data_IF_005452644314
#
_entry.id   IF_005452644314
#
_cell.length_a   1.000
_cell.length_b   1.000
_cell.length_c   1.000
_cell.angle_alpha   90.00
_cell.angle_beta   90.00
_cell.angle_gamma   90.00
#
_symmetry.space_group_name_H-M   'P 1'
#
loop_
_entity.id
_entity.type
_entity.pdbx_description
1 polymer ?
#
# COMPACT_ATOMS: atom_id res chain seq x y z
N UNK A 1 11.37 -4.45 -53.02
CA UNK A 1 10.20 -2.95 -52.72
C UNK A 1 9.66 -3.77 -51.28
N UNK A 2 9.24 -5.05 -51.56
CA UNK A 2 8.22 -5.51 -50.20
C UNK A 2 9.54 -5.83 -48.87
N UNK A 3 10.69 -6.61 -48.88
CA UNK A 3 11.36 -6.74 -47.86
C UNK A 3 12.03 -5.17 -47.19
N UNK A 4 12.54 -4.12 -47.44
CA UNK A 4 12.73 -2.72 -47.16
C UNK A 4 11.81 -2.25 -46.13
N UNK A 5 10.35 -2.59 -47.13
CA UNK A 5 9.13 -1.46 -46.57
C UNK A 5 9.03 -2.35 -44.62
N UNK A 6 9.20 -3.59 -45.12
CA UNK A 6 9.01 -4.55 -44.15
C UNK A 6 10.23 -4.21 -42.74
N UNK A 7 10.98 -3.90 -43.12
CA UNK A 7 12.44 -3.83 -42.05
C UNK A 7 12.53 -2.93 -41.69
N UNK A 8 11.59 -1.05 -42.64
CA UNK A 8 11.81 -0.52 -42.12
C UNK A 8 10.31 0.31 -40.63
N UNK A 9 8.77 -0.67 -41.07
CA UNK A 9 8.40 -0.88 -40.33
C UNK A 9 8.58 -0.95 -39.08
N UNK A 10 9.15 -2.43 -38.89
CA UNK A 10 9.53 -3.40 -37.63
C UNK A 10 10.62 -2.38 -36.84
N UNK A 11 11.36 -1.59 -37.42
CA UNK A 11 12.84 -0.54 -37.15
C UNK A 11 12.15 0.86 -36.25
N UNK A 12 11.07 0.78 -37.31
CA UNK A 12 9.89 2.13 -36.88
C UNK A 12 8.98 1.60 -35.24
N UNK A 13 8.69 0.62 -35.14
CA UNK A 13 7.87 -0.03 -33.97
C UNK A 13 8.61 0.07 -32.98
N UNK A 14 9.98 -0.69 -33.06
CA UNK A 14 10.71 -0.86 -32.23
C UNK A 14 11.20 0.62 -31.64
N UNK A 15 11.33 1.27 -32.33
CA UNK A 15 12.15 2.85 -32.05
C UNK A 15 10.96 3.68 -31.10
N UNK A 16 9.96 3.48 -31.40
CA UNK A 16 8.42 3.84 -30.84
C UNK A 16 8.89 3.25 -29.21
N UNK A 17 8.78 1.78 -28.93
CA UNK A 17 9.09 1.37 -27.62
C UNK A 17 9.89 1.54 -27.09
N UNK A 18 11.11 1.81 -27.22
CA UNK A 18 12.09 2.39 -26.82
C UNK A 18 12.24 3.79 -26.43
N UNK A 19 11.20 5.17 -27.01
CA UNK A 19 11.28 6.08 -26.58
C UNK A 19 10.12 6.17 -25.47
N UNK A 20 9.00 4.65 -25.45
CA UNK A 20 7.83 4.81 -25.06
C UNK A 20 8.57 4.64 -22.78
N UNK A 21 9.80 4.46 -22.83
CA UNK A 21 10.84 4.65 -21.19
C UNK A 21 10.85 5.85 -20.63
N UNK A 22 9.61 6.97 -21.02
CA UNK A 22 9.56 7.48 -19.42
C UNK A 22 9.54 7.47 -18.56
N UNK A 23 9.85 7.59 -17.27
CA UNK A 23 9.74 7.33 -16.02
C UNK A 23 8.55 7.84 -15.94
N UNK A 24 7.62 6.43 -15.69
CA UNK A 24 6.48 6.86 -15.18
C UNK A 24 5.96 6.26 -14.06
N UNK A 25 5.41 7.54 -13.34
CA UNK A 25 4.89 7.10 -11.89
C UNK A 25 4.11 5.94 -12.04
N UNK A 26 3.71 5.05 -11.62
CA UNK A 26 2.87 3.77 -11.39
C UNK A 26 2.21 4.05 -9.95
N UNK A 27 1.01 4.45 -10.03
CA UNK A 27 0.08 4.13 -8.95
C UNK A 27 -0.48 2.84 -8.75
N UNK A 28 -0.91 2.28 -7.88
CA UNK A 28 -1.99 0.83 -7.60
C UNK A 28 -2.92 1.26 -6.45
N UNK A 29 -3.68 1.51 -6.93
CA UNK A 29 -5.15 1.74 -5.59
C UNK A 29 -5.34 0.28 -5.22
N UNK A 30 -5.86 0.34 -4.00
CA UNK A 30 -6.57 -0.80 -3.32
C UNK A 30 -7.54 -0.37 -3.00
N UNK A 31 -8.73 -1.00 -2.68
CA UNK A 31 -9.94 -0.79 -1.84
C UNK A 31 -9.73 -1.56 -0.23
N UNK A 32 -10.14 -1.09 0.24
CA UNK A 32 -10.59 -1.64 1.96
C UNK A 32 -11.83 -3.83 1.12
N UNK A 33 -10.81 -4.01 1.53
CA UNK A 33 -12.09 -5.41 1.51
C UNK A 33 -11.23 -6.65 2.78
N UNK A 34 -10.55 -5.62 3.66
CA UNK A 34 -10.43 -7.05 4.63
C UNK A 34 -10.71 -6.10 6.31
N UNK A 35 -11.40 -7.46 6.77
CA UNK A 35 -11.99 -6.98 8.31
C UNK A 35 -10.95 -7.06 9.08
N UNK A 36 -10.39 -7.81 9.46
CA UNK A 36 -8.76 -7.57 9.84
C UNK A 36 -7.40 -7.88 10.04
N UNK A 37 -6.50 -7.44 10.67
CA UNK A 37 -5.53 -7.66 10.98
C UNK A 37 -4.99 -9.49 10.42
N UNK A 38 -4.14 -9.79 9.52
CA UNK A 38 -3.97 -11.12 9.54
C UNK A 38 -3.60 -11.86 10.49
N UNK A 39 -4.03 -13.06 11.17
CA UNK A 39 -3.34 -13.86 12.25
C UNK A 39 -4.02 -12.90 13.23
N UNK A 40 -4.91 -11.99 13.75
CA UNK A 40 -5.46 -11.27 14.79
C UNK A 40 -6.59 -11.09 14.93
N UNK A 41 -7.74 -12.43 14.49
CA UNK A 41 -8.93 -12.57 14.30
C UNK A 41 -9.44 -13.56 15.93
N UNK A 42 -10.19 -12.97 16.54
CA UNK A 42 -10.40 -13.15 17.80
C UNK A 42 -11.61 -14.69 18.36
N UNK A 43 -12.24 -14.79 17.44
CA UNK A 43 -13.29 -15.45 17.30
C UNK A 43 -14.48 -14.79 17.84
N UNK A 44 -14.35 -13.51 18.17
CA UNK A 44 -15.93 -12.66 18.60
C UNK A 44 -16.83 -12.14 17.64
N UNK A 45 -17.28 -11.31 17.80
CA UNK A 45 -18.23 -10.75 16.76
C UNK A 45 -18.07 -10.03 15.89
N UNK A 46 -16.41 -9.08 16.40
CA UNK A 46 -15.72 -8.02 15.89
C UNK A 46 -15.36 -8.69 14.53
N UNK A 47 -14.88 -9.73 14.41
CA UNK A 47 -14.36 -10.37 13.33
C UNK A 47 -15.26 -11.08 11.86
N UNK A 48 -16.71 -10.08 11.85
CA UNK A 48 -17.61 -10.32 10.82
C UNK A 48 -17.71 -8.73 10.37
N UNK A 49 -17.50 -7.51 11.62
CA UNK A 49 -17.36 -6.44 10.99
C UNK A 49 -16.27 -5.62 10.19
N UNK A 50 -17.06 -5.51 9.16
CA UNK A 50 -15.88 -4.36 8.51
C UNK A 50 -15.16 -3.00 8.96
N UNK A 51 -16.09 -2.69 9.18
CA UNK A 51 -16.34 -1.15 9.86
C UNK A 51 -16.76 -1.27 11.40
N UNK A 52 -15.55 -0.82 12.45
CA UNK A 52 -16.08 -0.74 13.69
C UNK A 52 -15.31 0.56 14.35
N UNK A 53 -16.39 1.66 13.67
CA UNK A 53 -15.35 3.06 14.64
C UNK A 53 -15.26 3.62 13.76
N UNK A 54 -14.38 4.37 13.73
CA UNK A 54 -13.64 5.73 12.80
C UNK A 54 -12.56 5.70 12.93
N UNK A 55 -11.20 6.06 11.95
CA UNK A 55 -11.84 6.21 10.21
C UNK A 55 -12.92 5.09 9.76
N UNK A 56 -13.30 5.12 8.88
CA UNK A 56 -13.41 4.87 7.78
C UNK A 56 -12.79 5.02 6.60
N UNK A 57 -11.82 4.19 6.54
CA UNK A 57 -11.25 3.81 4.81
C UNK A 57 -11.32 3.47 3.82
N UNK A 58 -11.90 4.09 2.69
CA UNK A 58 -12.32 3.53 1.24
C UNK A 58 -11.35 2.80 0.38
N UNK A 59 -10.12 3.40 0.37
CA UNK A 59 -9.07 2.87 -0.41
C UNK A 59 -7.90 3.71 0.30
N UNK A 60 -6.31 2.97 -0.14
CA UNK A 60 -4.97 3.46 -0.90
C UNK A 60 -4.54 3.42 -1.90
N UNK A 61 -3.91 4.61 -2.12
CA UNK A 61 -3.07 4.68 -3.39
C UNK A 61 -1.60 4.46 -3.33
N UNK A 62 -0.87 3.91 -3.78
CA UNK A 62 1.05 3.56 -3.48
C UNK A 62 1.15 4.21 -4.81
N UNK A 63 2.12 5.41 -5.34
CA UNK A 63 2.52 6.00 -5.94
C UNK A 63 4.15 5.66 -5.72
N UNK A 64 4.94 4.89 -6.48
CA UNK A 64 6.35 4.75 -6.99
C UNK A 64 6.81 4.73 -8.47
N UNK A 65 7.87 5.33 -8.66
CA UNK A 65 8.81 5.10 -9.96
C UNK A 65 8.48 3.63 -10.76
N UNK A 66 7.90 3.44 -11.52
CA UNK A 66 7.87 1.86 -12.02
C UNK A 66 9.73 1.19 -12.54
N UNK A 67 10.44 2.46 -12.87
CA UNK A 67 11.66 2.09 -12.90
C UNK A 67 12.92 1.79 -12.23
N UNK A 68 12.92 3.03 -11.19
CA UNK A 68 13.58 2.75 -10.19
C UNK A 68 13.01 2.04 -8.71
N UNK A 69 11.93 1.65 -9.21
CA UNK A 69 10.56 1.41 -7.60
C UNK A 69 10.73 2.08 -6.56
N UNK A 70 11.19 3.18 -6.36
CA UNK A 70 10.95 3.97 -5.70
C UNK A 70 10.17 4.57 -5.29
N UNK A 71 9.41 4.16 -3.93
CA UNK A 71 8.90 5.21 -3.62
C UNK A 71 8.25 6.41 -3.17
N UNK A 72 7.11 7.07 -3.90
CA UNK A 72 7.15 8.42 -4.16
C UNK A 72 5.96 8.78 -2.85
N UNK A 73 4.59 8.27 -2.61
CA UNK A 73 3.78 8.78 -1.89
C UNK A 73 2.54 7.41 -1.60
N UNK A 74 2.28 7.82 -0.59
CA UNK A 74 1.05 6.91 -0.13
C UNK A 74 0.01 7.96 0.37
N UNK A 75 -1.24 7.70 -0.37
CA UNK A 75 -2.70 8.51 0.08
C UNK A 75 -3.79 7.21 0.49
N UNK A 76 -4.21 7.85 1.56
CA UNK A 76 -5.33 6.76 1.89
C UNK A 76 -6.57 7.86 2.23
N UNK A 77 -7.67 7.23 1.46
CA UNK A 77 -8.67 8.08 1.67
C UNK A 77 -10.08 7.56 2.62
N UNK A 78 -10.47 8.54 3.28
CA UNK A 78 -10.99 7.99 4.52
C UNK A 78 -11.70 9.21 4.79
N UNK A 79 -12.97 8.83 5.93
CA UNK A 79 -14.17 9.54 6.13
C UNK A 79 -13.52 9.77 8.12
N UNK A 80 -14.14 10.33 8.51
CA UNK A 80 -14.59 10.71 10.06
C UNK A 80 -12.65 10.82 10.34
N UNK A 81 -11.59 10.94 10.11
CA UNK A 81 -10.07 10.52 10.47
C UNK A 81 -10.05 10.67 12.11
N UNK A 82 -10.17 9.83 12.43
CA UNK A 82 -9.44 10.26 14.30
C UNK A 82 -8.00 10.18 14.01
N UNK A 83 -7.51 11.04 15.25
CA UNK A 83 -6.19 11.14 15.33
C UNK A 83 -5.28 9.84 15.98
N UNK A 84 -4.08 9.49 15.92
CA UNK A 84 -2.87 8.29 15.63
C UNK A 84 -3.25 7.58 14.90
N UNK A 85 -2.95 7.77 13.78
CA UNK A 85 -2.39 7.16 12.41
C UNK A 85 -1.48 6.58 12.30
N UNK A 86 -1.25 4.94 12.07
CA UNK A 86 -0.15 4.06 11.88
C UNK A 86 0.12 3.90 10.22
N UNK A 87 0.94 3.75 10.05
CA UNK A 87 1.31 3.40 8.77
C UNK A 87 2.51 2.22 8.59
N UNK A 88 2.42 1.29 8.32
CA UNK A 88 3.18 0.35 7.90
C UNK A 88 3.36 0.02 6.83
N UNK A 89 4.82 0.19 6.54
CA UNK A 89 5.82 -0.39 5.50
C UNK A 89 6.47 -2.10 5.03
N UNK A 90 6.10 -2.55 4.56
CA UNK A 90 6.77 -3.49 4.25
C UNK A 90 7.42 -4.04 2.46
N UNK A 91 8.47 -3.40 2.64
CA UNK A 91 9.09 -2.60 1.23
C UNK A 91 9.62 -4.05 0.34
N UNK A 92 10.26 -5.58 1.60
CA UNK A 92 10.18 -6.66 0.51
C UNK A 92 9.53 -7.63 1.44
N UNK A 93 8.62 -7.96 0.39
CA UNK A 93 7.94 -9.35 1.28
C UNK A 93 8.65 -10.72 1.15
N UNK A 94 9.63 -10.59 1.02
CA UNK A 94 9.85 -12.09 1.32
C UNK A 94 10.05 -12.15 3.10
N UNK A 95 10.04 -11.39 3.76
CA UNK A 95 9.45 -11.75 5.09
C UNK A 95 8.26 -11.52 5.63
N UNK A 96 8.08 -12.02 6.69
CA UNK A 96 6.44 -11.70 7.44
C UNK A 96 6.65 -10.21 8.00
N UNK A 97 7.46 -9.51 8.22
CA UNK A 97 7.60 -8.51 9.29
C UNK A 97 7.65 -6.86 8.40
N UNK A 98 7.54 -5.98 8.84
CA UNK A 98 7.64 -4.58 8.77
C UNK A 98 9.15 -4.00 8.92
N UNK A 99 9.48 -3.34 7.88
CA UNK A 99 10.68 -2.84 7.13
C UNK A 99 10.44 -1.18 8.22
N UNK A 100 9.29 -0.20 7.72
CA UNK A 100 9.47 0.96 8.41
C UNK A 100 7.85 1.05 8.52
N UNK A 101 7.25 2.03 10.01
CA UNK A 101 6.52 2.75 10.28
C UNK A 101 6.40 3.79 10.23
N UNK A 102 5.24 4.67 10.12
CA UNK A 102 5.10 6.12 10.12
C UNK A 102 3.74 6.19 11.46
N UNK A 103 4.00 7.06 12.19
CA UNK A 103 3.25 7.13 13.08
C UNK A 103 2.91 8.61 13.38
N UNK A 104 1.37 9.06 13.07
CA UNK A 104 1.02 10.52 12.98
C UNK A 104 0.07 10.64 14.48
N UNK A 105 0.45 11.38 15.27
CA UNK A 105 -0.50 11.22 16.75
C UNK A 105 -0.78 12.83 16.40
N UNK A 106 -1.03 13.79 16.00
CA UNK A 106 -1.26 15.39 16.03
C UNK A 106 -2.49 15.36 14.83
N UNK A 107 -3.35 16.57 15.00
CA UNK A 107 -4.31 16.93 14.32
C UNK A 107 -4.23 17.96 12.62
N UNK A 108 -2.96 18.17 13.21
CA UNK A 108 -2.49 19.39 12.36
C UNK A 108 -1.27 18.81 11.48
N UNK A 109 -1.03 19.33 10.13
CA UNK A 109 -0.30 19.26 8.71
C UNK A 109 1.26 19.05 8.86
N UNK A 110 1.14 18.60 10.18
CA UNK A 110 2.71 18.29 10.34
C UNK A 110 2.66 17.05 11.68
N UNK A 111 3.88 16.06 11.20
CA UNK A 111 3.85 15.27 12.46
C UNK A 111 4.13 15.80 13.71
N UNK A 112 3.43 15.44 14.59
CA UNK A 112 3.80 15.63 16.00
C UNK A 112 4.30 15.36 16.96
N UNK A 113 4.62 14.42 17.69
CA UNK A 113 4.89 13.52 19.04
C UNK A 113 4.90 12.19 17.65
N UNK A 114 4.66 12.31 16.23
CA UNK A 114 4.56 11.01 15.17
C UNK A 114 6.07 11.35 14.96
N UNK A 115 6.58 10.14 13.72
CA UNK A 115 7.75 9.76 13.27
C UNK A 115 8.06 8.63 12.06
N UNK A 116 8.45 8.70 11.29
CA UNK A 116 9.41 7.79 10.17
C UNK A 116 9.91 7.16 11.16
N UNK A 117 10.02 5.91 11.01
CA UNK A 117 10.60 4.46 11.68
C UNK A 117 11.14 3.83 10.63
N UNK A 118 12.41 3.01 11.24
CA UNK A 118 12.52 1.91 10.48
C UNK A 118 12.47 0.79 11.73
N UNK A 119 12.12 -0.38 11.74
CA UNK A 119 11.09 -1.41 12.81
C UNK A 119 11.99 -2.24 12.96
N UNK A 120 12.70 -3.27 14.10
CA UNK A 120 13.61 -4.05 14.39
C UNK A 120 12.98 -5.43 13.51
N UNK A 121 13.93 -6.14 13.82
CA UNK A 121 13.95 -8.01 12.95
C UNK A 121 12.97 -8.43 14.09
N UNK A 122 12.60 -8.63 15.04
CA UNK A 122 11.70 -8.73 15.85
C UNK A 122 11.16 -7.37 16.54
N UNK A 123 9.87 -7.50 16.83
CA UNK A 123 9.08 -6.77 17.24
C UNK A 123 7.66 -7.14 17.85
N UNK A 124 7.26 -6.17 18.59
CA UNK A 124 5.80 -6.31 19.67
C UNK A 124 4.88 -5.25 18.99
N UNK A 125 3.91 -5.72 18.59
CA UNK A 125 2.54 -4.74 18.28
C UNK A 125 2.41 -4.35 19.45
N UNK A 126 1.71 -2.85 19.59
CA UNK A 126 1.11 -2.35 20.15
C UNK A 126 -0.55 -2.70 20.06
N UNK A 127 -1.09 -3.07 20.88
CA UNK A 127 -2.88 -3.63 20.80
C UNK A 127 -3.38 -2.76 21.48
N UNK A 128 -5.07 -2.42 20.70
CA UNK A 128 -5.77 -1.86 21.00
C UNK A 128 -6.56 -2.34 22.10
N UNK A 129 -6.63 -1.62 23.60
CA UNK A 129 -6.73 -2.04 25.01
C UNK A 129 -7.93 -1.83 25.09
N UNK A 130 -9.28 -1.29 24.41
CA UNK A 130 -10.46 -1.33 24.74
C UNK A 130 -11.75 -2.28 23.75
N UNK A 131 -12.73 -2.13 24.60
CA UNK A 131 -13.12 -3.16 24.52
C UNK A 131 -14.28 -2.92 23.24
N UNK A 132 -14.76 -4.25 22.41
CA UNK A 132 -15.25 -3.61 20.95
C UNK A 132 -16.38 -2.62 21.05
N UNK A 133 -17.04 -2.25 21.78
CA UNK A 133 -18.50 -1.49 22.04
C UNK A 133 -17.98 -0.02 22.37
N UNK A 134 -16.41 0.32 21.74
CA UNK A 134 -16.01 1.67 22.38
C UNK A 134 -15.78 2.05 21.04
N UNK A 135 -15.93 1.38 19.83
CA UNK A 135 -15.32 1.35 18.35
C UNK A 135 -14.20 1.28 18.13
N UNK A 136 -13.84 0.20 18.50
CA UNK A 136 -12.14 -0.36 18.60
C UNK A 136 -12.18 -2.23 17.86
N UNK A 137 -11.56 -2.20 17.84
CA UNK A 137 -11.06 -3.64 17.54
C UNK A 137 -10.47 -4.23 18.96
N UNK A 138 -11.40 -5.03 19.96
CA UNK A 138 -9.71 -5.62 21.52
C UNK A 138 -9.30 -6.25 20.79
N UNK A 139 -7.90 -6.15 21.59
CA UNK A 139 -6.31 -6.74 21.36
C UNK A 139 -5.95 -7.01 19.68
N UNK A 140 -6.53 -6.09 18.70
CA UNK A 140 -6.35 -5.76 17.28
C UNK A 140 -5.00 -4.75 17.44
N UNK A 141 -3.95 -5.13 16.12
CA UNK A 141 -2.58 -4.25 16.03
C UNK A 141 -2.94 -2.90 16.16
N UNK A 142 -2.30 -1.55 16.36
CA UNK A 142 -2.59 -0.73 16.24
C UNK A 142 -0.93 0.03 15.91
N UNK A 143 -0.16 -0.30 15.91
CA UNK A 143 0.88 -0.08 15.93
C UNK A 143 2.41 -1.22 16.31
N UNK A 144 3.77 -0.72 16.60
CA UNK A 144 4.49 -1.05 17.24
C UNK A 144 5.34 -0.71 18.64
N UNK A 145 5.54 -1.65 19.27
CA UNK A 145 6.35 -0.90 20.83
C UNK A 145 7.62 -0.08 20.29
N UNK A 146 7.32 1.32 21.01
CA UNK A 146 8.72 2.30 20.52
C UNK A 146 9.93 1.51 21.23
N UNK A 147 10.50 1.11 21.73
CA UNK A 147 11.09 -0.05 22.00
C UNK A 147 11.59 -0.82 20.89
N UNK A 148 10.96 -0.94 19.85
CA UNK A 148 11.41 -1.98 18.80
C UNK A 148 11.56 -1.47 17.17
N UNK A 149 11.35 0.27 17.47
CA UNK A 149 11.84 1.07 16.87
C UNK A 149 12.77 2.21 16.55
N UNK A 150 13.48 2.33 15.36
CA UNK A 150 14.89 3.39 15.75
C UNK A 150 13.89 4.37 14.49
N UNK A 151 14.46 5.66 15.04
CA UNK A 151 13.77 6.85 14.50
C UNK A 151 14.60 7.33 12.92
N UNK A 152 14.26 7.69 12.18
CA UNK A 152 14.75 8.12 10.83
C UNK A 152 14.45 9.48 10.33
N UNK A 153 13.35 9.99 11.28
CA UNK A 153 12.67 11.17 10.49
C UNK A 153 11.62 11.61 11.58
N UNK A 154 11.63 12.97 12.47
CA UNK A 154 10.58 13.35 12.99
C UNK A 154 9.88 14.23 12.32
N UNK A 155 10.23 14.72 11.13
CA UNK A 155 9.46 15.74 10.33
C UNK A 155 8.76 15.71 9.10
N UNK A 156 9.02 14.07 8.54
CA UNK A 156 8.26 13.18 7.89
C UNK A 156 6.85 14.02 7.76
N UNK A 157 6.54 13.87 6.42
CA UNK A 157 5.63 15.04 5.74
C UNK A 157 4.18 14.05 5.74
N UNK A 158 3.11 14.23 6.60
CA UNK A 158 2.12 13.80 6.36
C UNK A 158 0.79 15.20 6.24
N UNK A 159 0.37 15.02 5.33
CA UNK A 159 -0.79 15.71 4.62
C UNK A 159 -2.10 15.50 4.74
N UNK A 160 -3.27 16.08 5.71
CA UNK A 160 -4.80 15.44 5.59
C UNK A 160 -5.00 16.95 4.74
N UNK A 161 -5.62 16.26 4.02
CA UNK A 161 -6.84 17.47 2.78
C UNK A 161 -8.55 16.71 3.26
N UNK A 162 -8.68 17.55 4.14
CA UNK A 162 -10.23 17.21 5.12
C UNK A 162 -11.33 17.73 3.92
N UNK A 163 -11.41 18.02 2.56
CA UNK A 163 -12.22 18.49 1.59
C UNK A 163 -12.12 17.05 0.65
N UNK A 164 -10.79 16.78 0.48
CA UNK A 164 -10.88 15.47 -0.43
C UNK A 164 -10.90 13.86 0.46
N UNK A 165 -10.91 14.61 1.61
CA UNK A 165 -10.49 13.37 2.47
C UNK A 165 -9.93 12.29 2.38
N UNK A 166 -8.49 12.96 2.58
CA UNK A 166 -7.12 12.13 1.73
C UNK A 166 -5.82 12.72 2.87
N UNK A 167 -5.45 11.33 3.40
CA UNK A 167 -4.29 11.44 4.16
C UNK A 167 -3.31 11.04 2.88
N UNK A 168 -2.07 11.86 3.15
CA UNK A 168 -1.03 11.76 2.36
C UNK A 168 0.13 11.46 3.16
N UNK A 169 0.99 10.53 2.70
CA UNK A 169 2.21 10.35 3.14
C UNK A 169 3.74 10.81 1.71
N UNK A 170 4.16 11.06 2.28
CA UNK A 170 5.27 11.87 1.19
C UNK A 170 6.87 11.31 1.46
N UNK A 171 6.80 10.24 0.32
CA UNK A 171 8.14 9.63 0.83
C UNK A 171 9.17 10.46 -0.49
N UNK A 172 9.56 11.36 -1.13
CA UNK A 172 9.81 11.87 -2.10
C UNK A 172 11.21 11.75 -1.72
N UNK A 173 11.60 12.56 0.01
CA UNK A 173 12.94 12.48 0.45
C UNK A 173 13.68 11.13 0.50
N UNK A 174 13.00 10.12 0.55
CA UNK A 174 13.43 9.17 1.04
C UNK A 174 13.96 8.33 -0.32
N UNK A 175 14.58 6.82 0.00
CA UNK A 175 15.40 5.77 -0.99
C UNK A 175 14.59 4.85 -0.32
N UNK A 176 13.17 4.58 -0.84
CA UNK A 176 12.41 3.48 0.28
C UNK A 176 12.61 2.69 -1.30
N UNK A 177 13.16 1.75 -1.71
CA UNK A 177 13.09 1.30 -3.06
C UNK A 177 12.09 -0.12 -2.47
N UNK A 178 11.00 -0.35 -3.75
CA UNK A 178 9.91 -1.19 -3.53
C UNK A 178 10.55 -2.64 -4.00
N UNK A 179 10.73 -3.35 -3.25
CA UNK A 179 10.61 -5.01 -3.96
C UNK A 179 9.97 -5.26 -5.25
N UNK A 180 9.71 -6.63 -5.57
CA UNK A 180 9.00 -6.98 -6.21
C UNK A 180 7.77 -7.37 -5.78
N UNK A 181 7.58 -7.61 -4.94
CA UNK A 181 6.59 -7.92 -3.76
C UNK A 181 6.81 -6.55 -2.77
N UNK A 182 5.73 -6.23 -2.22
CA UNK A 182 5.42 -5.36 -0.99
C UNK A 182 4.24 -5.28 -0.46
N UNK A 183 4.44 -5.00 0.82
CA UNK A 183 2.92 -4.94 1.75
C UNK A 183 3.01 -3.32 2.10
N UNK A 184 1.33 -3.22 2.35
CA UNK A 184 0.99 -1.67 3.32
C UNK A 184 0.37 -2.30 4.40
N UNK A 185 -0.02 -1.75 5.11
CA UNK A 185 -1.17 -1.70 6.27
C UNK A 185 -1.23 -0.26 6.99
N UNK A 186 -1.99 0.04 7.04
CA UNK A 186 -2.75 1.46 7.51
C UNK A 186 -3.28 1.01 9.09
N UNK A 187 -3.05 1.59 10.21
CA UNK A 187 -3.74 1.09 11.37
C UNK A 187 -4.01 2.17 12.13
N UNK A 188 -5.48 2.62 12.20
CA UNK A 188 -5.56 3.85 12.73
C UNK A 188 -6.20 3.21 14.30
N UNK A 189 -5.73 4.54 14.96
CA UNK A 189 -6.40 3.83 16.60
C UNK A 189 -7.20 2.69 17.14
N UNK A 190 -8.06 2.95 16.69
CA UNK A 190 -9.05 2.02 16.59
C UNK A 190 -9.04 -0.11 15.95
N UNK A 191 -7.62 0.33 15.49
CA UNK A 191 -7.34 -1.05 14.46
C UNK A 191 -8.31 -1.24 13.55
N UNK A 192 -9.35 -0.39 12.88
CA UNK A 192 -10.56 -0.74 12.57
C UNK A 192 -10.45 -1.67 11.14
N UNK A 193 -9.83 -1.21 10.22
CA UNK A 193 -9.26 -1.50 8.66
C UNK A 193 -7.99 -1.45 8.73
N UNK A 194 -7.60 -2.64 7.59
CA UNK A 194 -6.48 -3.24 7.66
C UNK A 194 -6.42 -3.60 6.11
N UNK A 195 -6.10 -2.76 5.29
CA UNK A 195 -5.70 -2.75 3.80
C UNK A 195 -3.90 -3.56 3.67
N UNK A 196 -4.79 -4.40 2.49
CA UNK A 196 -3.21 -5.72 2.55
C UNK A 196 -3.07 -5.86 0.96
N UNK A 197 -2.35 -5.05 0.03
CA UNK A 197 -1.85 -5.06 -0.84
C UNK A 197 -1.89 -6.55 -1.61
N UNK A 198 -2.44 -7.01 -2.58
CA UNK A 198 -1.70 -8.42 -2.93
C UNK A 198 -1.06 -7.89 -4.31
N UNK A 199 -0.14 -9.02 -4.48
CA UNK A 199 1.14 -8.45 -5.00
C UNK A 199 0.98 -8.58 -6.55
N UNK A 200 1.12 -6.95 -7.20
CA UNK A 200 1.25 -7.05 -8.36
C UNK A 200 1.15 -7.40 -9.63
N UNK A 201 2.55 -8.62 -9.54
CA UNK A 201 2.75 -9.74 -10.10
C UNK A 201 1.57 -10.64 -10.11
N UNK A 202 0.66 -11.03 -9.42
CA UNK A 202 -0.17 -11.90 -9.54
C UNK A 202 -1.29 -11.22 -10.68
N UNK A 203 -1.83 -10.00 -10.66
CA UNK A 203 -2.24 -9.45 -11.91
C UNK A 203 -1.98 -9.17 -13.15
N UNK A 204 -0.57 -9.36 -13.18
CA UNK A 204 -0.06 -9.32 -14.57
C UNK A 204 0.01 -10.30 -15.22
N UNK A 205 0.39 -11.19 -14.58
CA UNK A 205 0.47 -12.79 -14.33
C UNK A 205 -1.08 -13.34 -15.04
N UNK A 206 -2.07 -12.54 -14.59
CA UNK A 206 -3.45 -13.27 -14.61
C UNK A 206 -4.28 -12.64 -16.17
N UNK A 207 -3.57 -11.32 -16.36
CA UNK A 207 -4.01 -10.65 -17.62
C UNK A 207 -2.87 -11.04 -18.86
N UNK A 208 -1.62 -11.84 -18.50
CA UNK A 208 -1.23 -12.62 -19.76
C UNK A 208 -1.06 -13.97 -20.16
N UNK A 209 -2.22 -14.08 -18.53
CA UNK A 209 -2.74 -15.83 -18.92
C UNK A 209 -3.90 -15.75 -19.61
N UNK A 210 -4.80 -14.43 -19.29
CA UNK A 210 -6.11 -14.53 -20.37
C UNK A 210 -6.02 -14.10 -22.06
N UNK A 211 -4.85 -13.18 -22.21
CA UNK A 211 -4.36 -12.39 -23.22
C UNK A 211 -3.56 -14.34 -23.69
N UNK A 212 -3.10 -14.81 -23.63
CA UNK A 212 -2.50 -16.69 -23.92
C UNK A 212 -4.02 -17.37 -24.38
N UNK A 213 -5.36 -17.67 -23.21
CA UNK A 213 -6.50 -18.20 -23.42
C UNK A 213 -6.98 -17.65 -24.82
N UNK A 214 -6.93 -16.31 -25.11
CA UNK A 214 -7.56 -15.30 -25.90
C UNK A 214 -7.08 -15.91 -27.31
N UNK A 215 -6.13 -16.10 -27.62
CA UNK A 215 -5.07 -16.17 -28.61
C UNK A 215 -5.21 -17.86 -29.01
N UNK A 216 -5.48 -18.80 -28.12
CA UNK A 216 -5.64 -20.26 -27.91
C UNK A 216 -7.15 -20.37 -28.91
N UNK A 217 -8.40 -19.84 -28.00
CA UNK A 217 -9.28 -19.54 -28.91
C UNK A 217 -9.87 -18.93 -29.86
N UNK A 218 -9.04 -17.76 -30.69
CA UNK A 218 -9.31 -17.46 -31.58
C UNK A 218 -8.56 -18.70 -32.93
N UNK A 219 -7.58 -19.13 -32.72
CA UNK A 219 -6.84 -20.30 -33.22
C UNK A 219 -8.09 -21.17 -33.45
N UNK A 220 -8.62 -21.81 -32.96
CA UNK A 220 -9.73 -23.32 -32.80
C UNK A 220 -10.73 -22.70 -33.99
N UNK A 221 -10.98 -21.15 -33.83
CA UNK A 221 -12.31 -21.15 -34.52
C UNK A 221 -12.18 -20.96 -35.64
N UNK A 222 -10.60 -20.86 -36.98
CA UNK A 222 -10.11 -21.08 -37.88
C UNK A 222 -9.73 -22.44 -38.84
N UNK A 223 -9.58 -23.53 -37.81
CA UNK A 223 -9.61 -24.79 -38.11
C UNK A 223 -11.13 -25.65 -37.94
#
# INVERSE_FOLDING_TARGET
>A
MKKAVFTGLALGILSVGLMAGSAMATTLTFQDNINFFPGYGNGTDDDLRDEIGNPQVSSMAITFDDTTRLLQSVVVNMTNRSLFDTLLVNNDSQGQGWDFMIRDTKSNSSLGDGGFYSVAENYTYTLVGLPPNQGARDLHPNGIEMDDLTEIDTTFSVVWDGVANTLTYDFSPYEIILGEKFNFAYLPWCANDVMQVPEPASMLLFGVGLAGLAGIATRRKND
#
